data_IF_725075823646
#
_entry.id   IF_725075823646
#
_cell.length_a   1.000
_cell.length_b   1.000
_cell.length_c   1.000
_cell.angle_alpha   90.00
_cell.angle_beta   90.00
_cell.angle_gamma   90.00
#
_symmetry.space_group_name_H-M   'P 1'
#
loop_
_entity.id
_entity.type
_entity.pdbx_description
1 polymer ?
#
# COMPACT_ATOMS: atom_id res chain seq x y z
N UNK A 1 23.26 -14.10 -7.36
CA UNK A 1 22.09 -13.26 -7.14
C UNK A 1 21.89 -11.91 -5.85
N UNK A 2 21.66 -10.76 -6.39
CA UNK A 2 21.30 -10.01 -5.44
C UNK A 2 20.18 -10.33 -4.51
N UNK A 3 20.52 -10.54 -3.25
CA UNK A 3 19.22 -10.61 -2.51
C UNK A 3 18.91 -9.31 -2.03
N UNK A 4 17.58 -8.72 -2.55
CA UNK A 4 17.16 -7.78 -1.96
C UNK A 4 16.45 -7.57 -0.67
N UNK A 5 16.93 -6.33 0.05
CA UNK A 5 16.70 -6.66 1.88
C UNK A 5 15.30 -6.22 1.75
N UNK A 6 14.86 -6.43 2.78
CA UNK A 6 13.53 -5.27 3.47
C UNK A 6 14.26 -4.26 4.01
N UNK A 7 13.61 -2.85 3.36
CA UNK A 7 14.19 -1.81 4.19
C UNK A 7 12.58 -0.95 4.92
N UNK A 8 13.16 -0.90 6.00
CA UNK A 8 12.74 -0.06 7.05
C UNK A 8 12.10 1.73 6.71
N UNK A 9 10.69 1.80 6.15
CA UNK A 9 10.14 3.28 5.99
C UNK A 9 10.03 3.68 7.29
N UNK A 10 10.62 4.90 8.06
CA UNK A 10 9.97 5.73 8.82
C UNK A 10 9.65 6.76 8.59
N UNK A 11 8.81 7.45 9.61
CA UNK A 11 8.44 8.92 9.41
C UNK A 11 10.48 10.21 9.43
N UNK A 12 10.92 9.67 10.28
CA UNK A 12 12.22 9.99 10.02
C UNK A 12 13.20 10.17 8.87
N UNK A 13 13.30 9.02 7.93
CA UNK A 13 13.71 9.02 7.33
C UNK A 13 12.95 9.08 5.82
N UNK A 14 11.75 9.01 5.69
CA UNK A 14 11.09 9.09 4.22
C UNK A 14 9.91 10.33 4.66
N UNK A 15 9.96 11.11 6.11
CA UNK A 15 8.76 12.61 5.28
C UNK A 15 7.57 11.94 5.13
N UNK A 16 7.45 10.59 5.83
CA UNK A 16 5.61 9.92 5.63
C UNK A 16 4.53 9.86 6.91
N UNK A 17 4.16 9.75 6.60
CA UNK A 17 3.15 9.20 8.17
C UNK A 17 3.05 7.83 7.88
N UNK A 18 3.04 7.29 9.29
CA UNK A 18 2.50 6.14 9.19
C UNK A 18 1.44 5.52 10.34
N UNK A 19 0.64 4.40 9.90
CA UNK A 19 -0.52 4.47 10.32
C UNK A 19 -0.66 2.76 10.38
N UNK A 20 0.31 1.49 10.83
CA UNK A 20 0.09 0.37 10.50
C UNK A 20 -1.47 -0.25 11.04
N UNK A 21 -2.76 -0.10 10.44
CA UNK A 21 -3.93 -0.45 10.71
C UNK A 21 -3.68 -1.68 10.71
N UNK A 22 -3.20 -2.36 10.62
CA UNK A 22 -3.73 -4.24 11.16
C UNK A 22 -2.68 -4.61 12.24
N UNK A 23 -2.00 -3.22 12.80
CA UNK A 23 -1.16 -3.67 14.26
C UNK A 23 -2.12 -2.97 15.17
N UNK A 24 -3.49 -2.70 14.60
CA UNK A 24 -4.70 -2.28 15.65
C UNK A 24 -6.00 -2.50 15.55
N UNK A 25 -7.09 -2.21 16.21
CA UNK A 25 -8.34 -2.93 16.16
C UNK A 25 -8.66 -2.12 15.42
N UNK A 26 -8.05 -1.30 14.47
CA UNK A 26 -8.79 -0.43 13.52
C UNK A 26 -9.33 -1.01 11.73
N UNK A 27 -8.62 -2.55 11.61
CA UNK A 27 -8.63 -3.20 10.54
C UNK A 27 -10.10 -4.23 10.52
N UNK A 28 -9.95 -4.21 9.52
CA UNK A 28 -11.31 -5.41 9.14
C UNK A 28 -11.97 -6.49 10.77
N UNK A 29 -10.76 -7.16 10.90
CA UNK A 29 -10.83 -8.18 11.93
C UNK A 29 -11.42 -7.74 12.84
N UNK A 30 -10.96 -6.37 13.16
CA UNK A 30 -11.50 -5.90 14.71
C UNK A 30 -10.60 -6.18 15.67
N UNK A 31 -9.21 -6.77 15.27
CA UNK A 31 -7.98 -7.09 16.60
C UNK A 31 -6.65 -6.54 15.77
N UNK A 32 -5.24 -6.11 16.41
CA UNK A 32 -4.17 -6.37 16.09
C UNK A 32 -3.95 -7.84 15.50
N UNK A 33 -3.36 -7.65 14.19
CA UNK A 33 -2.99 -9.25 13.41
C UNK A 33 -1.14 -9.09 13.10
N UNK A 34 -0.89 -7.97 13.86
CA UNK A 34 0.66 -7.55 13.36
C UNK A 34 1.07 -7.49 14.68
N UNK A 35 2.21 -8.79 15.21
CA UNK A 35 3.26 -9.11 16.14
C UNK A 35 4.32 -7.58 16.39
N UNK A 36 4.61 -6.68 15.10
CA UNK A 36 5.23 -5.70 15.76
C UNK A 36 5.33 -4.12 14.39
N UNK A 37 4.86 -3.03 15.12
CA UNK A 37 4.71 -1.85 14.09
C UNK A 37 5.87 -1.84 13.20
N UNK A 38 6.44 -2.29 11.96
CA UNK A 38 7.57 -2.38 11.69
C UNK A 38 6.66 -1.83 10.17
N UNK A 39 7.21 -1.14 9.44
CA UNK A 39 6.69 -0.46 7.98
C UNK A 39 7.56 -0.75 7.21
N UNK A 40 7.62 -2.29 6.16
CA UNK A 40 9.18 -2.63 5.60
C UNK A 40 8.60 -2.73 4.29
N UNK A 41 9.76 -2.81 3.50
CA UNK A 41 9.01 -2.64 1.76
C UNK A 41 10.42 -3.10 1.07
N UNK A 42 10.29 -4.19 0.18
CA UNK A 42 11.87 -4.54 -1.08
C UNK A 42 12.32 -3.49 -1.14
N UNK A 43 13.56 -3.57 -1.38
CA UNK A 43 14.97 -2.13 -1.62
C UNK A 43 14.04 -1.47 -2.99
N UNK A 44 13.73 -2.10 -4.04
CA UNK A 44 12.96 -1.99 -5.44
C UNK A 44 11.71 -1.43 -5.04
N UNK A 45 10.85 -1.95 -4.22
CA UNK A 45 9.78 -1.14 -3.62
C UNK A 45 9.79 0.03 -3.05
N UNK A 46 10.81 0.67 -1.94
CA UNK A 46 11.31 1.15 -1.30
C UNK A 46 11.58 2.37 -2.28
N UNK A 47 12.67 2.30 -3.37
CA UNK A 47 13.01 3.26 -4.52
C UNK A 47 11.79 3.76 -4.66
N UNK A 48 10.96 2.85 -5.21
CA UNK A 48 9.54 3.98 -5.81
C UNK A 48 8.83 4.78 -4.98
N UNK A 49 9.03 4.37 -4.01
CA UNK A 49 8.14 5.21 -3.01
C UNK A 49 8.55 6.67 -2.53
N UNK A 50 10.24 6.39 -2.51
CA UNK A 50 11.00 7.81 -2.64
C UNK A 50 10.30 8.96 -3.80
N UNK A 51 10.61 7.88 -4.80
CA UNK A 51 9.68 9.39 -6.17
C UNK A 51 8.17 9.45 -6.00
N UNK A 52 7.37 8.56 -5.27
CA UNK A 52 5.80 8.82 -4.99
C UNK A 52 5.85 9.78 -4.14
N UNK A 53 6.87 9.74 -2.84
CA UNK A 53 6.77 11.39 -1.85
C UNK A 53 7.52 12.63 -2.75
N UNK A 54 8.29 12.25 -3.38
CA UNK A 54 8.78 13.72 -3.78
C UNK A 54 7.71 14.23 -5.39
N UNK A 55 6.97 13.30 -5.42
CA UNK A 55 5.76 13.70 -6.75
C UNK A 55 4.23 14.29 -5.68
N UNK A 56 4.38 13.62 -4.85
CA UNK A 56 3.14 14.30 -3.91
C UNK A 56 3.40 15.31 -3.25
N UNK A 57 4.54 15.70 -2.85
CA UNK A 57 4.99 16.98 -2.20
C UNK A 57 5.09 18.09 -3.23
N UNK A 58 5.09 17.67 -4.45
CA UNK A 58 5.35 18.70 -5.52
C UNK A 58 3.55 19.22 -5.70
N UNK A 59 2.83 18.33 -5.71
CA UNK A 59 1.77 18.71 -5.75
C UNK A 59 0.83 19.07 -4.27
N UNK A 60 1.73 19.39 -3.68
CA UNK A 60 1.30 20.22 -1.90
C UNK A 60 1.12 19.10 -1.51
N UNK A 61 1.07 17.77 -1.31
CA UNK A 61 0.29 16.78 -0.20
C UNK A 61 1.48 16.18 0.23
N UNK A 62 1.10 15.16 1.58
CA UNK A 62 1.76 14.39 1.46
C UNK A 62 1.54 12.72 1.77
N UNK A 63 2.56 11.77 2.11
CA UNK A 63 1.60 10.01 2.47
C UNK A 63 1.43 9.96 3.50
N UNK A 64 0.48 8.93 3.86
CA UNK A 64 0.39 8.30 5.02
C UNK A 64 0.43 7.09 4.53
N UNK A 65 0.80 5.88 5.03
CA UNK A 65 1.13 4.71 5.12
C UNK A 65 0.01 3.19 6.05
N UNK A 66 -0.98 2.61 5.37
CA UNK A 66 -1.27 2.22 6.25
C UNK A 66 -1.33 0.33 6.35
N UNK A 67 -0.45 0.06 4.90
CA UNK A 67 0.29 -1.49 5.18
C UNK A 67 1.25 -1.33 4.13
N UNK A 68 2.08 -2.09 4.38
CA UNK A 68 3.19 -2.50 3.18
C UNK A 68 3.53 -3.89 3.25
N UNK A 69 5.00 -3.88 3.89
CA UNK A 69 5.20 -5.78 4.21
C UNK A 69 4.50 -6.72 4.88
N UNK A 70 3.35 -7.47 4.45
CA UNK A 70 2.65 -8.34 5.30
C UNK A 70 3.20 -9.38 5.50
N UNK A 71 3.27 -10.17 6.65
CA UNK A 71 3.86 -11.62 7.02
C UNK A 71 2.70 -12.40 6.10
N UNK A 72 3.45 -13.70 5.82
CA UNK A 72 2.42 -14.90 5.51
C UNK A 72 1.14 -15.58 6.14
N UNK A 73 1.88 -14.92 7.84
CA UNK A 73 0.92 -15.27 8.89
C UNK A 73 -0.03 -15.05 8.97
N UNK A 74 0.13 -13.16 8.62
CA UNK A 74 -1.18 -12.21 8.67
C UNK A 74 -2.13 -12.11 7.46
N UNK A 75 -1.55 -12.48 6.21
CA UNK A 75 -2.22 -12.39 5.02
C UNK A 75 -3.27 -14.33 5.03
N UNK A 76 -2.85 -14.75 5.75
CA UNK A 76 -3.41 -15.84 6.41
C UNK A 76 -4.70 -16.05 7.10
N UNK A 77 -4.61 -14.86 8.14
CA UNK A 77 -5.52 -14.61 8.98
C UNK A 77 -6.42 -13.39 8.68
N UNK A 78 -6.22 -12.45 7.51
CA UNK A 78 -7.03 -11.55 6.86
C UNK A 78 -8.42 -12.63 5.67
N UNK A 79 -7.05 -14.08 4.76
CA UNK A 79 -7.90 -14.48 4.14
C UNK A 79 -9.19 -15.95 5.24
N UNK A 80 -8.59 -16.17 6.18
CA UNK A 80 -9.94 -17.09 6.81
C UNK A 80 -11.05 -16.26 7.44
N UNK A 81 -10.63 -14.53 7.49
CA UNK A 81 -11.63 -13.93 8.81
C UNK A 81 -12.59 -13.34 6.82
N UNK A 82 -11.87 -13.32 5.99
CA UNK A 82 -12.72 -12.58 4.70
C UNK A 82 -12.02 -13.23 3.36
N UNK A 83 -12.62 -14.83 3.37
CA UNK A 83 -11.79 -15.52 2.03
C UNK A 83 -13.09 -15.41 0.65
N UNK A 84 -12.94 -14.33 0.44
CA UNK A 84 -13.22 -13.50 -1.17
C UNK A 84 -12.26 -12.70 -1.64
N UNK A 85 -11.67 -13.60 -2.97
CA UNK A 85 -10.93 -13.43 -4.00
C UNK A 85 -10.81 -11.59 -4.22
N UNK A 86 -11.79 -11.19 -4.24
CA UNK A 86 -12.59 -9.85 -4.77
C UNK A 86 -11.05 -8.17 -3.64
N UNK A 87 -11.18 -9.04 -2.60
CA UNK A 87 -11.16 -7.89 -1.76
C UNK A 87 -9.32 -8.85 -0.71
N UNK A 88 -9.36 -9.99 -0.89
CA UNK A 88 -8.16 -10.58 0.16
C UNK A 88 -7.72 -11.14 -1.14
N UNK A 89 -6.15 -10.81 -1.35
CA UNK A 89 -5.50 -12.02 -2.16
C UNK A 89 -5.33 -13.36 -1.77
N UNK A 90 -5.45 -14.42 -2.51
CA UNK A 90 -6.01 -15.96 -2.09
C UNK A 90 -4.24 -16.45 -1.92
N UNK A 91 -4.21 -17.39 -0.90
CA UNK A 91 -3.23 -18.00 -0.18
C UNK A 91 -2.45 -18.22 -1.28
N UNK A 92 -3.19 -19.43 -2.51
CA UNK A 92 -2.18 -19.83 -3.62
C UNK A 92 -1.94 -19.12 -4.46
N UNK A 93 -2.12 -17.84 -4.86
CA UNK A 93 -1.34 -17.22 -5.53
C UNK A 93 -0.49 -16.23 -4.77
N UNK A 94 -0.37 -15.86 -3.69
CA UNK A 94 0.15 -15.24 -2.74
C UNK A 94 -0.35 -14.04 -2.84
N UNK A 95 0.18 -12.70 -1.40
CA UNK A 95 -0.03 -11.40 -1.73
C UNK A 95 1.41 -10.67 -2.85
N UNK A 96 1.29 -9.38 -2.61
CA UNK A 96 2.32 -8.77 -3.33
C UNK A 96 2.55 -8.07 -1.93
N UNK A 97 1.51 -7.70 -0.98
CA UNK A 97 2.08 -7.69 0.84
C UNK A 97 2.96 -8.71 0.89
N UNK A 98 3.20 -10.06 0.61
CA UNK A 98 3.77 -11.03 1.52
C UNK A 98 5.22 -10.57 0.60
N UNK A 99 5.15 -10.30 -0.35
CA UNK A 99 7.01 -10.09 -1.33
C UNK A 99 7.32 -8.78 -0.71
N UNK A 100 6.57 -7.77 -0.04
CA UNK A 100 7.11 -6.44 0.15
C UNK A 100 7.27 -5.54 -0.92
N UNK A 101 6.25 -5.46 -1.86
CA UNK A 101 6.32 -4.96 -2.98
C UNK A 101 4.76 -4.66 -3.27
N UNK A 102 4.42 -4.33 -2.65
CA UNK A 102 2.79 -3.94 -2.44
C UNK A 102 2.78 -2.96 -1.00
N UNK A 103 1.84 -1.48 -1.18
CA UNK A 103 1.73 -0.47 -0.13
C UNK A 103 0.38 -0.02 -0.20
N UNK A 104 -0.08 0.31 0.79
CA UNK A 104 -1.48 0.91 1.47
C UNK A 104 -1.12 2.07 1.68
N UNK A 105 -1.70 3.34 0.85
CA UNK A 105 -1.67 4.15 1.84
C UNK A 105 -2.75 5.39 1.57
N UNK A 106 -2.73 6.48 1.68
CA UNK A 106 -3.70 7.63 1.26
C UNK A 106 -2.81 8.81 1.07
N UNK A 107 -3.50 9.80 0.87
CA UNK A 107 -2.69 11.21 0.73
C UNK A 107 -3.16 11.94 2.18
N UNK A 108 -2.33 12.79 2.36
CA UNK A 108 -2.74 13.82 3.69
C UNK A 108 -2.21 15.02 3.14
N UNK A 109 -2.63 16.26 4.29
CA UNK A 109 -2.37 17.59 3.87
C UNK A 109 -1.40 17.99 4.43
N UNK A 110 -0.67 19.29 4.53
CA UNK A 110 0.22 19.90 5.30
C UNK A 110 -0.22 19.70 7.07
N UNK A 111 -1.11 20.01 7.43
CA UNK A 111 -1.86 19.53 8.73
C UNK A 111 -1.34 18.33 9.16
N UNK A 112 -1.37 17.50 8.23
CA UNK A 112 -1.65 15.72 8.32
C UNK A 112 -3.09 15.01 8.50
N UNK A 113 -4.17 15.77 8.03
CA UNK A 113 -5.64 15.29 7.77
C UNK A 113 -5.14 14.84 6.45
N UNK A 114 -6.04 13.48 6.69
CA UNK A 114 -6.22 12.99 5.29
C UNK A 114 -7.23 13.45 4.52
N UNK A 115 -6.61 13.27 3.16
CA UNK A 115 -7.59 14.24 1.99
C UNK A 115 -8.99 13.18 1.75
N UNK A 116 -9.86 13.48 1.71
CA UNK A 116 -11.33 12.92 1.69
C UNK A 116 -11.15 12.13 -0.03
N UNK A 117 -11.23 10.29 0.49
CA UNK A 117 -11.34 9.59 -0.74
C UNK A 117 -12.46 9.02 -0.74
N UNK A 118 -13.65 9.37 0.08
CA UNK A 118 -15.14 8.69 -0.71
C UNK A 118 -15.12 7.95 0.36
N UNK A 119 -14.39 7.17 0.99
CA UNK A 119 -14.45 6.02 1.96
C UNK A 119 -13.55 5.47 2.37
N UNK A 120 -13.58 4.86 3.83
CA UNK A 120 -12.30 4.73 4.74
C UNK A 120 -11.58 3.87 3.83
N UNK A 121 -10.34 3.08 4.47
CA UNK A 121 -9.42 2.23 4.46
C UNK A 121 -10.13 1.25 4.58
N UNK A 122 -9.91 -0.14 3.83
CA UNK A 122 -10.11 -1.16 4.19
C UNK A 122 -12.05 -1.27 3.86
N UNK A 123 -12.90 -0.37 3.53
CA UNK A 123 -14.15 -0.59 2.72
C UNK A 123 -14.62 -1.39 2.27
N UNK A 124 -14.89 -2.27 2.16
CA UNK A 124 -15.19 -3.56 1.29
C UNK A 124 -16.70 -3.08 0.45
N UNK A 125 -16.99 -2.21 -0.34
CA UNK A 125 -18.21 -1.79 -0.60
C UNK A 125 -17.79 -1.18 -2.34
N UNK A 126 -18.42 -1.51 -3.17
CA UNK A 126 -18.82 -0.60 -4.47
C UNK A 126 -18.01 0.69 -4.55
N UNK A 127 -18.28 1.74 -3.63
CA UNK A 127 -17.94 2.75 -3.39
C UNK A 127 -16.30 2.71 -3.48
N UNK A 128 -16.00 1.87 -2.67
CA UNK A 128 -14.28 1.78 -2.57
C UNK A 128 -13.22 1.37 -4.06
N UNK A 129 -13.79 1.21 -5.20
CA UNK A 129 -13.75 0.77 -6.20
C UNK A 129 -13.13 1.78 -6.84
N UNK A 130 -11.84 1.89 -7.42
CA UNK A 130 -10.93 2.99 -8.10
C UNK A 130 -11.74 3.31 -9.44
N UNK A 131 -12.63 2.52 -9.85
CA UNK A 131 -12.91 3.11 -11.09
C UNK A 131 -15.01 3.39 -10.94
N UNK A 132 -14.98 3.56 -9.36
CA UNK A 132 -16.30 4.06 -8.58
C UNK A 132 -16.24 5.83 -9.12
N UNK A 133 -17.35 6.05 -10.25
CA UNK A 133 -17.79 7.40 -10.49
C UNK A 133 -18.99 8.67 -10.05
N UNK A 134 -19.25 7.35 -9.27
CA UNK A 134 -20.66 8.73 -7.95
C UNK A 134 -20.03 9.26 -6.80
N UNK A 135 -18.61 9.27 -6.87
CA UNK A 135 -17.92 10.34 -5.63
C UNK A 135 -18.00 11.77 -6.26
N UNK A 136 -18.23 12.39 -5.05
CA UNK A 136 -18.23 14.25 -5.41
C UNK A 136 -16.88 14.53 -6.11
N UNK A 137 -17.07 15.76 -7.25
CA UNK A 137 -15.67 15.82 -8.09
C UNK A 137 -14.39 16.28 -6.72
N UNK A 138 -14.51 16.02 -5.93
CA UNK A 138 -13.47 16.92 -5.02
C UNK A 138 -12.72 15.13 -4.96
N UNK A 139 -13.70 14.64 -4.05
CA UNK A 139 -13.07 13.39 -4.04
C UNK A 139 -12.48 12.60 -5.75
N UNK A 140 -12.89 12.93 -6.45
CA UNK A 140 -12.81 12.65 -7.78
C UNK A 140 -11.24 13.02 -7.79
N UNK A 141 -11.09 14.36 -7.89
CA UNK A 141 -9.61 14.76 -8.18
C UNK A 141 -8.66 14.42 -7.04
N UNK A 142 -9.16 14.02 -5.84
CA UNK A 142 -8.49 13.45 -4.37
C UNK A 142 -7.55 11.77 -5.23
N UNK A 143 -8.50 10.91 -5.63
CA UNK A 143 -8.28 9.71 -6.16
C UNK A 143 -7.47 9.77 -7.34
N UNK A 144 -7.88 10.33 -8.06
CA UNK A 144 -6.65 11.01 -9.50
C UNK A 144 -5.61 11.53 -9.08
N UNK A 145 -5.23 12.07 -8.14
CA UNK A 145 -3.81 12.60 -7.85
C UNK A 145 -3.31 11.39 -7.07
N UNK A 146 -3.91 10.54 -6.08
CA UNK A 146 -3.43 9.50 -5.51
C UNK A 146 -3.28 8.38 -6.57
N UNK A 147 -3.67 8.07 -7.69
CA UNK A 147 -3.97 7.36 -8.43
C UNK A 147 -2.38 7.72 -9.57
N UNK A 148 -2.02 9.13 -9.84
CA UNK A 148 -0.97 9.53 -10.24
C UNK A 148 0.14 9.00 -9.81
N UNK A 149 0.11 8.91 -8.14
CA UNK A 149 1.63 8.96 -7.57
C UNK A 149 1.43 7.13 -7.61
N UNK A 150 0.60 6.50 -7.69
CA UNK A 150 0.47 4.66 -7.53
C UNK A 150 0.62 4.32 -8.88
N UNK A 151 0.35 5.09 -9.91
CA UNK A 151 0.41 4.38 -11.25
C UNK A 151 1.98 4.70 -11.62
N UNK A 152 2.85 5.35 -10.94
CA UNK A 152 4.01 6.05 -11.14
C UNK A 152 4.62 4.84 -10.85
N UNK A 153 4.77 4.71 -8.83
CA UNK A 153 4.65 3.03 -8.37
C UNK A 153 4.94 2.03 -8.87
N UNK A 154 3.85 1.47 -9.42
CA UNK A 154 3.39 0.40 -10.54
C UNK A 154 4.40 0.64 -11.52
N UNK A 155 4.13 1.52 -12.68
CA UNK A 155 5.52 1.44 -13.69
C UNK A 155 6.63 1.41 -13.49
N UNK A 156 7.09 2.10 -12.77
CA UNK A 156 8.74 1.79 -12.00
C UNK A 156 8.92 0.20 -11.98
N UNK A 157 7.62 -0.75 -10.48
CA UNK A 157 7.56 -1.74 -10.51
C UNK A 157 7.81 -2.47 -11.48
N UNK A 158 7.28 -2.59 -12.90
CA UNK A 158 6.95 -3.11 -14.12
C UNK A 158 8.60 -3.55 -14.69
N UNK A 159 9.46 -1.85 -14.86
CA UNK A 159 10.68 -1.90 -14.91
C UNK A 159 11.33 -2.52 -14.26
N UNK A 160 11.32 -2.44 -12.39
CA UNK A 160 12.21 -4.14 -11.87
C UNK A 160 11.85 -5.17 -12.14
N UNK A 161 10.63 -5.28 -12.86
CA UNK A 161 11.00 -6.70 -13.31
C UNK A 161 11.67 -7.02 -14.39
N UNK A 162 11.19 -6.21 -15.71
CA UNK A 162 12.29 -6.31 -16.46
C UNK A 162 13.37 -6.57 -16.63
N UNK A 163 14.29 -5.97 -15.75
CA UNK A 163 15.48 -6.10 -15.36
C UNK A 163 15.63 -7.42 -14.54
N UNK A 164 14.80 -8.15 -13.54
CA UNK A 164 14.82 -9.37 -13.28
C UNK A 164 14.01 -10.41 -13.48
N UNK A 165 13.88 -11.08 -14.84
CA UNK A 165 13.04 -11.78 -15.43
C UNK A 165 13.16 -13.47 -14.57
N UNK A 166 14.52 -13.88 -14.37
CA UNK A 166 14.33 -15.14 -13.52
C UNK A 166 14.22 -14.94 -12.16
N UNK A 167 13.50 -13.95 -11.31
CA UNK A 167 13.43 -14.24 -9.83
C UNK A 167 12.07 -14.67 -9.97
N UNK A 168 11.04 -15.05 -10.70
CA UNK A 168 9.94 -15.92 -11.06
C UNK A 168 9.26 -16.78 -11.39
N UNK A 169 10.75 -17.34 -11.91
CA UNK A 169 10.42 -18.78 -12.89
C UNK A 169 10.67 -19.83 -12.30
N UNK A 170 11.00 -20.05 -10.68
CA UNK A 170 11.18 -20.93 -9.73
C UNK A 170 10.49 -20.87 -8.71
N UNK A 171 9.33 -21.42 -8.95
CA UNK A 171 8.06 -22.07 -7.44
C UNK A 171 7.15 -22.52 -8.59
#
# INVERSE_FOLDING_TARGET
>A
MPQHRLIEVTRASHGVEIDLVYASERNLTGKPIYRAERCLLLEPAEACLRKAIALAASAGVNLKIFDAYRPPEVQRALWEFLPDPTYVADLGLGSNHSRGTAIDLTLVDADGEELDMGTRFDAMTAASSHFYNGHPPHVQRNRLLLLEDVMNFAADKARCRDENPQALSER
#
